data_IF_252430374988
#
_entry.id   IF_252430374988
#
_cell.length_a   1.000
_cell.length_b   1.000
_cell.length_c   1.000
_cell.angle_alpha   90.00
_cell.angle_beta   90.00
_cell.angle_gamma   90.00
#
_symmetry.space_group_name_H-M   'P 1'
#
loop_
_entity.id
_entity.type
_entity.pdbx_description
1 polymer ?
#
# COMPACT_ATOMS: atom_id res chain seq x y z
N UNK A 1 15.73 -8.95 -27.80
CA UNK A 1 15.43 -9.55 -26.74
C UNK A 1 13.28 -10.09 -26.09
N UNK A 2 13.07 -11.47 -26.52
CA UNK A 2 11.71 -11.61 -26.12
C UNK A 2 12.06 -11.05 -24.55
N UNK A 3 10.35 -11.22 -23.96
CA UNK A 3 10.27 -11.41 -22.35
C UNK A 3 10.63 -12.17 -21.93
N UNK A 4 10.80 -13.48 -22.59
CA UNK A 4 11.58 -14.42 -21.88
C UNK A 4 12.96 -14.04 -21.36
N UNK A 5 13.84 -13.77 -22.23
CA UNK A 5 15.15 -13.62 -22.29
C UNK A 5 15.51 -12.65 -21.44
N UNK A 6 14.38 -11.73 -21.54
CA UNK A 6 14.71 -10.48 -20.20
C UNK A 6 14.80 -11.27 -18.77
N UNK A 7 13.63 -11.55 -18.84
CA UNK A 7 13.12 -12.05 -17.65
C UNK A 7 14.35 -13.13 -17.37
N UNK A 8 15.21 -14.02 -17.21
CA UNK A 8 16.07 -14.41 -17.61
C UNK A 8 17.74 -13.87 -16.97
N UNK A 9 17.56 -12.90 -17.72
CA UNK A 9 18.93 -12.20 -17.72
C UNK A 9 18.49 -11.28 -16.13
N UNK A 10 17.72 -10.54 -16.23
CA UNK A 10 17.22 -10.29 -14.91
C UNK A 10 17.36 -11.04 -13.54
N UNK A 11 17.22 -12.33 -13.79
CA UNK A 11 17.40 -13.30 -12.63
C UNK A 11 18.37 -13.77 -12.62
N UNK A 12 19.61 -13.38 -13.06
CA UNK A 12 20.89 -13.66 -13.12
C UNK A 12 21.52 -12.67 -12.46
N UNK A 13 21.09 -11.61 -12.75
CA UNK A 13 21.44 -9.94 -11.95
C UNK A 13 21.33 -10.07 -10.48
N UNK A 14 20.16 -10.81 -10.29
CA UNK A 14 19.79 -10.46 -9.06
C UNK A 14 20.00 -11.43 -8.09
N UNK A 15 20.52 -12.65 -8.58
CA UNK A 15 21.25 -13.64 -7.86
C UNK A 15 22.63 -13.71 -7.64
N UNK A 16 22.98 -12.32 -8.12
CA UNK A 16 24.42 -12.34 -8.15
C UNK A 16 24.65 -10.81 -7.25
N UNK A 17 23.43 -10.09 -7.24
CA UNK A 17 23.34 -8.95 -6.60
C UNK A 17 24.26 -8.14 -5.20
N UNK A 18 24.41 -7.38 -5.38
CA UNK A 18 24.81 -6.83 -3.56
C UNK A 18 23.81 -6.65 -3.36
N UNK A 19 23.53 -6.30 -1.76
CA UNK A 19 22.57 -5.30 -0.84
C UNK A 19 22.36 -3.92 -1.13
N UNK A 20 22.73 -3.58 -1.97
CA UNK A 20 22.49 -1.92 -2.49
C UNK A 20 22.08 -2.04 -3.37
N UNK A 21 22.19 -2.92 -4.46
CA UNK A 21 21.42 -3.24 -5.75
C UNK A 21 20.14 -3.79 -5.76
N UNK A 22 19.87 -4.97 -4.90
CA UNK A 22 19.04 -5.16 -4.19
C UNK A 22 18.20 -3.76 -3.63
N UNK A 23 18.36 -3.43 -2.90
CA UNK A 23 17.84 -2.14 -1.89
C UNK A 23 17.05 -1.06 -3.45
N UNK A 24 17.26 -0.82 -4.15
CA UNK A 24 17.45 -0.12 -5.74
C UNK A 24 16.03 -1.13 -6.33
N UNK A 25 16.64 -2.18 -7.18
CA UNK A 25 15.42 -2.92 -7.72
C UNK A 25 14.14 -2.82 -6.66
N UNK A 26 14.15 -3.43 -5.51
CA UNK A 26 12.84 -3.32 -4.53
C UNK A 26 12.50 -1.88 -4.55
N UNK A 27 13.15 -0.96 -4.58
CA UNK A 27 12.36 0.53 -4.25
C UNK A 27 12.03 0.86 -5.70
N UNK A 28 12.50 0.33 -7.24
CA UNK A 28 11.86 0.59 -7.82
C UNK A 28 10.74 -0.12 -7.87
N UNK A 29 10.60 -1.81 -7.90
CA UNK A 29 9.27 -2.34 -7.86
C UNK A 29 8.66 -2.15 -7.33
N UNK A 30 8.50 -1.95 -6.17
CA UNK A 30 7.92 -1.65 -4.87
C UNK A 30 6.50 0.17 -5.70
N UNK A 31 7.83 0.86 -5.95
CA UNK A 31 7.02 2.58 -6.98
C UNK A 31 6.14 2.11 -8.18
N UNK A 32 5.85 0.72 -8.58
CA UNK A 32 5.48 0.60 -9.94
C UNK A 32 3.88 -0.29 -8.74
N UNK A 33 4.20 -0.46 -7.81
CA UNK A 33 3.06 -1.07 -6.95
C UNK A 33 2.50 -0.15 -6.24
N UNK A 34 2.70 0.77 -6.03
CA UNK A 34 2.08 2.00 -5.29
C UNK A 34 0.73 2.62 -6.26
N UNK A 35 0.76 2.55 -7.22
CA UNK A 35 -0.41 3.06 -8.20
C UNK A 35 -1.27 2.15 -8.42
N UNK A 36 -1.07 0.77 -7.88
CA UNK A 36 -1.68 -0.62 -8.00
C UNK A 36 -3.36 -0.38 -6.91
N UNK A 37 -4.13 -0.06 -7.92
CA UNK A 37 -5.65 0.05 -7.16
C UNK A 37 -5.97 -1.08 -6.22
N UNK A 38 -5.94 -1.02 -4.70
CA UNK A 38 -6.55 -2.08 -3.83
C UNK A 38 -7.82 -1.74 -3.19
N UNK A 39 -8.58 -1.34 -3.37
CA UNK A 39 -9.86 -0.93 -3.03
C UNK A 39 -10.55 0.08 -3.76
N UNK A 40 -11.86 0.28 -2.80
CA UNK A 40 -12.67 1.30 -3.39
C UNK A 40 -13.52 2.13 -2.53
N UNK A 41 -13.79 3.60 -2.32
CA UNK A 41 -14.42 4.19 -1.31
C UNK A 41 -15.92 4.30 -1.63
N UNK A 42 -16.92 4.46 -0.76
CA UNK A 42 -18.35 3.93 -0.34
C UNK A 42 -18.87 4.63 -1.37
N UNK A 43 -18.12 5.87 -2.05
CA UNK A 43 -18.33 6.37 -3.83
C UNK A 43 -18.07 5.93 -4.65
N UNK A 44 -17.29 4.70 -4.26
CA UNK A 44 -16.87 3.98 -5.74
C UNK A 44 -15.44 4.50 -6.43
N UNK A 45 -14.82 5.48 -5.71
CA UNK A 45 -13.80 5.79 -6.14
C UNK A 45 -12.45 4.58 -6.24
N UNK A 46 -11.85 4.63 -7.08
CA UNK A 46 -10.60 3.45 -6.95
C UNK A 46 -9.36 4.34 -5.62
N UNK A 47 -8.65 3.36 -4.96
CA UNK A 47 -8.08 3.87 -3.92
C UNK A 47 -6.90 3.02 -4.60
N UNK A 48 -5.43 3.61 -4.52
CA UNK A 48 -4.29 2.95 -4.68
C UNK A 48 -3.60 2.71 -3.33
N UNK A 49 -2.69 1.81 -3.36
CA UNK A 49 -2.19 0.99 -2.54
C UNK A 49 -1.06 2.23 -2.06
N UNK A 50 -0.53 3.78 -2.39
CA UNK A 50 0.44 4.62 -1.67
C UNK A 50 -1.12 5.26 -1.19
N UNK A 51 -1.86 5.58 -1.97
CA UNK A 51 -3.03 6.37 -0.73
C UNK A 51 -3.68 5.20 0.61
N UNK A 52 -3.61 3.98 0.29
CA UNK A 52 -4.34 3.13 1.51
C UNK A 52 -3.47 3.02 2.12
N UNK A 53 -2.21 3.13 2.67
CA UNK A 53 -0.78 2.52 2.96
C UNK A 53 -1.00 4.16 4.00
N UNK A 54 -1.15 5.70 3.35
CA UNK A 54 -1.12 6.72 4.34
C UNK A 54 -2.50 6.91 4.82
N UNK A 55 -3.63 6.92 4.37
CA UNK A 55 -4.51 6.32 5.50
C UNK A 55 -4.54 5.07 6.75
N UNK A 56 -3.64 4.74 6.48
CA UNK A 56 -3.68 3.29 7.28
C UNK A 56 -2.54 4.22 8.42
N UNK A 57 -1.75 4.83 8.09
CA UNK A 57 -0.70 5.38 9.10
C UNK A 57 -1.12 6.99 9.91
N UNK A 58 -2.34 7.60 8.71
CA UNK A 58 -3.22 8.73 9.83
C UNK A 58 -3.91 7.90 10.76
N UNK A 59 -4.55 6.75 10.40
CA UNK A 59 -5.29 5.86 11.18
C UNK A 59 -4.64 5.46 12.75
N UNK A 60 -3.68 4.98 12.28
CA UNK A 60 -2.60 4.72 13.47
C UNK A 60 -2.35 5.81 14.49
N UNK A 61 -2.09 7.11 14.19
CA UNK A 61 -2.09 8.21 14.80
C UNK A 61 -3.29 8.62 15.29
N UNK A 62 -4.53 8.59 15.52
CA UNK A 62 -5.40 8.68 15.14
C UNK A 62 -6.30 7.95 16.61
N UNK A 63 -5.59 6.81 16.24
CA UNK A 63 -5.59 5.79 17.87
C UNK A 63 -4.74 6.18 18.77
N UNK A 64 -3.68 6.44 18.49
CA UNK A 64 -2.52 6.85 19.60
C UNK A 64 -2.76 7.95 20.26
N UNK A 65 -3.38 9.15 19.40
CA UNK A 65 -4.14 10.19 19.82
C UNK A 65 -5.39 9.99 21.02
N UNK A 66 -6.24 9.06 20.83
CA UNK A 66 -7.78 8.83 20.90
C UNK A 66 -8.71 9.35 20.53
N UNK A 67 -8.58 9.34 19.43
CA UNK A 67 -9.16 10.16 18.08
C UNK A 67 -9.66 8.52 17.49
N UNK A 68 -10.65 8.12 18.54
CA UNK A 68 -11.39 6.57 17.79
C UNK A 68 -13.25 6.36 19.07
N UNK A 69 -13.69 5.91 18.27
CA UNK A 69 -15.06 5.74 18.70
C UNK A 69 -14.99 5.00 19.05
N UNK A 70 -15.70 4.14 19.99
CA UNK A 70 -16.08 2.75 20.51
C UNK A 70 -17.61 2.25 19.26
N UNK A 71 -17.28 1.01 19.24
CA UNK A 71 -18.79 0.78 18.49
C UNK A 71 -20.24 1.01 19.19
N UNK A 72 -20.19 0.74 20.26
CA UNK A 72 -21.81 1.57 21.48
C UNK A 72 -21.69 2.86 21.24
N UNK A 73 -20.76 3.51 20.67
CA UNK A 73 -20.68 5.05 21.29
C UNK A 73 -21.42 5.38 19.47
N UNK A 74 -20.86 4.65 18.40
CA UNK A 74 -21.51 4.57 17.21
C UNK A 74 -22.83 4.19 17.16
N UNK A 75 -23.04 3.13 17.69
CA UNK A 75 -24.23 3.06 17.49
C UNK A 75 -25.23 4.20 17.99
N UNK A 76 -25.06 4.63 19.03
CA UNK A 76 -25.80 5.11 19.75
C UNK A 76 -25.83 7.01 19.00
N UNK A 77 -24.39 7.21 18.68
CA UNK A 77 -25.25 8.64 17.73
C UNK A 77 -25.48 8.12 16.40
N UNK A 78 -25.37 7.25 15.48
CA UNK A 78 -26.36 7.12 14.87
C UNK A 78 -27.97 6.46 14.79
N UNK A 79 -28.79 6.53 15.90
CA UNK A 79 -30.00 6.81 16.43
C UNK A 79 -30.17 8.30 15.72
N UNK A 80 -29.55 9.14 15.36
CA UNK A 80 -30.00 10.39 15.59
C UNK A 80 -30.01 11.21 13.77
N UNK A 81 -29.14 9.92 12.59
CA UNK A 81 -29.06 10.23 11.65
C UNK A 81 -30.10 10.34 10.44
#
# INVERSE_FOLDING_TARGET
MGALELRDSVLEYINTADERLLKVVKAVIESYQEEEIVAFSVEGKPITRGAYKAELANAKLEIQKGEFISQDDLEKESENW
#
